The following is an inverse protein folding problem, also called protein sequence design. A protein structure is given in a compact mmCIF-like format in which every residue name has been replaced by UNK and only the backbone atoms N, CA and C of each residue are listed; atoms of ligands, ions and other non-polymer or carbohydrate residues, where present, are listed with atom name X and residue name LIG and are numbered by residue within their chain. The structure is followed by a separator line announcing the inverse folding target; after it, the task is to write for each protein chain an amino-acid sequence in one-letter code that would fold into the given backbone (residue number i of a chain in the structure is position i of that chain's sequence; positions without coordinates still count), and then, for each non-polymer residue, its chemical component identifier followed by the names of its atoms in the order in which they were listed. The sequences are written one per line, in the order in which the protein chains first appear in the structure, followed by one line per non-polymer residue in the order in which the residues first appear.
data_IF_239567654898
#
_entry.id   IF_239567654898
#
_cell.length_a   1.000
_cell.length_b   1.000
_cell.length_c   1.000
_cell.angle_alpha   90.00
_cell.angle_beta   90.00
_cell.angle_gamma   90.00
#
_symmetry.space_group_name_H-M   'P 1'
#
loop_
_entity.id
_entity.type
_entity.pdbx_description
1 polymer ?
#
# COMPACT_ATOMS: atom_id res chain seq x y z
N UNK A 1 5.05 14.93 19.44
CA UNK A 1 6.02 14.96 18.66
C UNK A 1 5.15 15.72 17.27
N UNK A 2 5.88 16.35 16.15
CA UNK A 2 5.34 16.96 14.91
C UNK A 2 6.31 16.21 13.57
N UNK A 3 5.14 15.36 13.03
CA UNK A 3 5.37 14.55 12.41
C UNK A 3 4.88 14.67 10.83
N UNK A 4 6.28 15.10 9.79
CA UNK A 4 5.61 14.98 8.53
C UNK A 4 5.21 13.78 7.95
N UNK A 5 4.42 13.64 7.17
CA UNK A 5 3.77 12.12 6.73
C UNK A 5 4.10 12.82 5.07
N UNK A 6 4.81 12.56 4.27
CA UNK A 6 5.41 12.44 2.89
C UNK A 6 4.53 11.35 2.12
N UNK A 7 4.14 12.35 0.66
CA UNK A 7 3.34 10.93 0.41
C UNK A 7 3.83 11.72 -1.48
N UNK A 8 4.28 11.08 -2.25
CA UNK A 8 4.62 11.39 -3.38
C UNK A 8 3.06 10.54 -4.58
N UNK A 9 2.22 11.21 -4.45
CA UNK A 9 0.83 11.31 -5.06
C UNK A 9 -0.31 12.59 -5.18
N UNK A 10 -1.20 12.61 -5.56
CA UNK A 10 -2.26 13.01 -5.57
C UNK A 10 -2.97 13.00 -4.51
N UNK A 11 -3.18 14.14 -3.61
CA UNK A 11 -4.16 13.62 -2.21
C UNK A 11 -4.97 14.84 -2.32
N UNK A 12 -6.42 14.67 -1.92
CA UNK A 12 -7.01 13.59 -1.25
C UNK A 12 -7.57 12.81 -2.87
N UNK A 13 -7.10 11.36 -2.54
CA UNK A 13 -7.52 10.49 -4.09
C UNK A 13 -7.40 8.93 -2.86
N UNK A 14 -8.46 8.11 -3.80
CA UNK A 14 -9.17 6.95 -3.25
C UNK A 14 -8.00 5.65 -3.34
N UNK A 15 -6.68 5.25 -3.80
CA UNK A 15 -5.84 4.48 -3.97
C UNK A 15 -5.51 4.03 -2.45
N UNK A 16 -4.65 2.82 -2.74
CA UNK A 16 -4.54 2.34 -1.52
C UNK A 16 -3.58 2.95 -0.87
N UNK A 17 -2.48 3.47 -1.28
CA UNK A 17 -1.45 4.50 -0.42
C UNK A 17 -2.13 5.52 0.19
N UNK A 18 -2.67 6.06 -0.31
CA UNK A 18 -3.51 7.21 -0.05
C UNK A 18 -4.52 7.13 0.92
N UNK A 19 -5.16 6.27 0.98
CA UNK A 19 -6.50 6.14 2.15
C UNK A 19 -5.01 5.38 3.42
N UNK A 20 -4.27 4.11 3.57
CA UNK A 20 -3.40 3.96 4.16
C UNK A 20 -2.86 5.36 4.82
N UNK A 21 -2.16 6.25 3.88
CA UNK A 21 -1.64 7.52 4.79
C UNK A 21 -2.61 8.26 5.16
N UNK A 22 -4.28 8.56 5.14
CA UNK A 22 -4.92 9.29 5.83
C UNK A 22 -5.19 8.68 6.99
N UNK A 23 -5.46 7.46 7.05
CA UNK A 23 -5.78 6.58 8.32
C UNK A 23 -4.63 6.72 9.28
N UNK A 24 -3.62 6.93 9.19
CA UNK A 24 -2.41 6.87 9.77
C UNK A 24 -2.55 8.33 10.25
N UNK A 25 -2.50 9.22 9.42
CA UNK A 25 -2.35 10.42 10.01
C UNK A 25 -3.46 10.80 10.89
N UNK A 26 -4.94 10.15 10.84
CA UNK A 26 -5.65 10.65 11.59
C UNK A 26 -5.66 10.08 13.11
N UNK A 27 -5.04 8.35 12.34
CA UNK A 27 -4.46 7.64 14.20
C UNK A 27 -3.17 7.89 14.69
N UNK A 28 -2.22 8.66 14.16
CA UNK A 28 -1.81 9.20 15.20
C UNK A 28 -1.37 10.99 16.00
N UNK A 29 -2.72 11.90 15.07
CA UNK A 29 -3.15 12.85 15.29
C UNK A 29 -4.33 12.45 16.51
N UNK A 30 -5.25 11.40 16.29
CA UNK A 30 -5.84 10.69 17.67
C UNK A 30 -5.23 10.56 19.13
N UNK A 31 -3.54 10.86 18.86
CA UNK A 31 -2.43 10.02 19.99
C UNK A 31 -2.05 11.71 20.55
N UNK A 32 -2.71 12.48 19.85
CA UNK A 32 -2.22 13.94 20.18
C UNK A 32 -0.22 14.10 19.54
N UNK A 33 -0.51 13.85 18.60
CA UNK A 33 0.74 14.58 17.79
C UNK A 33 0.45 15.29 16.80
N UNK A 34 1.16 16.10 16.34
CA UNK A 34 1.03 17.21 15.16
C UNK A 34 1.28 16.17 14.08
N UNK A 35 0.29 16.51 13.10
CA UNK A 35 0.66 15.67 11.64
C UNK A 35 0.71 16.57 10.43
N UNK A 36 1.61 16.91 10.09
CA UNK A 36 1.57 17.59 8.70
C UNK A 36 1.61 16.79 7.10
N UNK A 37 0.60 16.70 6.19
CA UNK A 37 0.34 15.95 4.77
C UNK A 37 1.53 16.69 4.10
N UNK A 38 2.36 15.95 3.20
CA UNK A 38 3.05 16.64 2.31
C UNK A 38 2.74 15.53 0.75
N UNK A 39 2.14 16.41 0.13
CA UNK A 39 1.61 15.68 -0.66
C UNK A 39 2.12 16.35 -2.10
N UNK A 40 1.48 15.99 -3.73
CA UNK A 40 1.10 16.75 -4.20
C UNK A 40 0.20 17.84 -4.55
N UNK A 41 -0.70 17.34 -3.51
CA UNK A 41 -2.14 18.13 -3.53
C UNK A 41 -2.96 17.43 -4.56
N UNK A 42 -3.73 18.10 -4.41
CA UNK A 42 -5.24 17.82 -5.07
C UNK A 42 -4.97 18.15 -7.14
N UNK A 43 -4.38 16.86 -7.33
CA UNK A 43 -3.99 16.83 -8.39
C UNK A 43 -5.19 15.78 -9.72
N UNK A 44 -5.86 16.86 -10.27
CA UNK A 44 -7.19 16.00 -11.08
C UNK A 44 -6.09 14.93 -12.17
N UNK A 45 -6.72 14.07 -12.90
CA UNK A 45 -6.09 13.19 -13.53
C UNK A 45 -4.35 12.68 -13.71
N UNK A 46 -4.34 12.55 -12.51
CA UNK A 46 -3.04 11.93 -12.65
C UNK A 46 -2.55 10.43 -13.23
N UNK A 47 -1.80 10.51 -14.08
CA UNK A 47 -1.21 9.06 -14.59
C UNK A 47 -0.68 8.26 -13.68
N UNK A 48 -0.69 7.11 -13.32
CA UNK A 48 0.13 6.21 -13.08
C UNK A 48 1.16 5.94 -13.41
N UNK A 49 2.19 5.96 -12.52
CA UNK A 49 3.82 5.20 -13.36
C UNK A 49 4.89 6.64 -14.09
N UNK A 50 5.72 6.33 -14.51
CA UNK A 50 7.14 7.16 -14.52
C UNK A 50 6.54 8.06 -16.24
N UNK A 51 6.64 9.60 -15.53
CA UNK A 51 5.92 10.28 -16.93
C UNK A 51 6.80 12.04 -16.64
N UNK A 52 7.09 12.97 -17.31
CA UNK A 52 7.93 14.00 -17.31
C UNK A 52 7.37 14.94 -16.45
N UNK A 53 6.07 15.30 -16.69
CA UNK A 53 5.69 16.09 -15.08
C UNK A 53 5.19 15.39 -13.75
N UNK A 54 5.82 14.48 -13.62
CA UNK A 54 6.18 13.78 -12.41
C UNK A 54 7.11 14.40 -11.78
N UNK A 55 8.52 14.21 -12.45
CA UNK A 55 9.68 15.14 -12.21
C UNK A 55 9.33 16.20 -11.53
N UNK A 56 8.91 17.68 -12.06
CA UNK A 56 8.41 18.78 -11.64
C UNK A 56 7.62 18.78 -10.16
N UNK A 57 6.51 17.51 -10.06
CA UNK A 57 6.10 17.53 -8.82
C UNK A 57 6.81 16.72 -7.95
N UNK A 58 7.53 16.22 -8.37
CA UNK A 58 8.84 15.29 -6.95
C UNK A 58 9.87 16.43 -6.28
N UNK A 59 9.75 17.84 -7.53
CA UNK A 59 11.09 19.30 -7.26
C UNK A 59 9.92 20.00 -6.32
N UNK A 60 8.70 20.43 -6.81
CA UNK A 60 7.87 21.38 -5.60
C UNK A 60 7.20 20.00 -4.52
N UNK A 61 7.59 19.10 -4.40
CA UNK A 61 7.37 18.19 -2.93
C UNK A 61 8.40 18.27 -2.18
N UNK A 62 10.07 18.71 -2.80
CA UNK A 62 11.02 18.65 -1.44
C UNK A 62 10.99 19.85 -1.27
N UNK A 63 10.39 21.18 -2.27
CA UNK A 63 10.63 22.02 -1.94
C UNK A 63 9.11 22.86 -0.78
N UNK A 64 8.23 22.07 -0.91
CA UNK A 64 7.20 22.14 0.28
C UNK A 64 7.52 21.46 1.41
N UNK A 65 8.34 20.16 1.19
CA UNK A 65 8.38 19.15 2.77
C UNK A 65 9.73 20.36 3.00
N UNK A 66 10.54 20.70 2.80
CA UNK A 66 11.79 21.97 3.40
C UNK A 66 11.30 23.13 4.13
N UNK A 67 9.54 23.73 3.32
CA UNK A 67 9.06 24.58 4.30
C UNK A 67 8.60 23.84 5.27
N UNK A 68 7.88 23.25 4.95
CA UNK A 68 6.96 22.05 6.23
C UNK A 68 7.99 22.37 7.36
N UNK A 69 9.18 21.38 7.36
CA UNK A 69 10.23 20.83 8.10
C UNK A 69 10.72 22.19 8.73
N UNK A 70 10.93 23.49 8.28
CA UNK A 70 11.64 25.15 8.91
C UNK A 70 10.26 25.62 9.56
N UNK A 71 9.12 25.79 8.87
CA UNK A 71 8.23 26.31 9.42
C UNK A 71 6.80 25.47 11.39
N UNK A 72 7.32 24.56 10.50
CA UNK A 72 6.44 23.33 11.78
C UNK A 72 7.27 23.17 12.41
N UNK A 73 8.39 23.23 13.07
CA UNK A 73 9.48 22.40 13.40
C UNK A 73 9.38 20.93 13.41
N UNK A 74 9.05 20.39 12.49
CA UNK A 74 8.95 18.80 12.56
C UNK A 74 10.21 18.63 13.33
N UNK A 75 9.44 17.37 13.97
CA UNK A 75 10.66 16.28 14.98
C UNK A 75 11.45 15.40 13.96
N UNK A 76 10.51 14.63 12.98
CA UNK A 76 10.34 12.95 12.08
C UNK A 76 9.88 13.64 11.38
N UNK A 77 10.68 12.56 9.94
CA UNK A 77 10.01 12.72 8.59
C UNK A 77 9.40 11.44 8.42
N UNK A 78 8.65 11.10 7.89
CA UNK A 78 7.67 9.65 7.68
C UNK A 78 7.23 9.12 6.21
N UNK A 79 7.93 8.94 5.12
CA UNK A 79 8.50 8.69 3.97
C UNK A 79 7.49 7.48 3.56
N UNK A 80 6.23 7.77 2.84
CA UNK A 80 5.95 6.62 1.92
C UNK A 80 5.98 6.71 0.37
N UNK A 81 6.17 5.46 -0.04
CA UNK A 81 7.15 5.68 -1.64
C UNK A 81 8.27 5.72 -2.05
N UNK A 82 8.98 5.49 -2.85
CA UNK A 82 10.58 5.79 -3.39
C UNK A 82 10.49 7.37 -3.59
N UNK A 83 10.06 7.99 -4.39
CA UNK A 83 10.01 9.42 -4.86
C UNK A 83 10.20 10.19 -3.25
N UNK A 84 9.01 9.86 -2.44
CA UNK A 84 8.55 10.58 -1.16
C UNK A 84 9.85 10.16 -0.12
N UNK A 85 10.33 8.94 -0.41
CA UNK A 85 11.38 8.90 0.49
C UNK A 85 12.78 9.36 0.20
N UNK A 86 13.11 9.44 -1.21
CA UNK A 86 14.08 10.82 -1.93
C UNK A 86 13.76 11.83 -1.52
N UNK A 87 13.09 12.43 -1.49
CA UNK A 87 12.90 14.08 -1.29
C UNK A 87 13.31 14.21 0.08
N UNK A 88 12.65 13.03 1.24
CA UNK A 88 12.59 13.12 2.33
C UNK A 88 14.56 12.79 2.99
N UNK A 89 14.72 12.18 2.30
CA UNK A 89 16.53 11.81 2.25
C UNK A 89 17.35 13.33 2.34
N UNK A 90 16.63 13.99 0.97
CA UNK A 90 17.24 14.81 0.68
C UNK A 90 17.23 16.08 2.34
N UNK A 91 16.02 16.18 2.51
CA UNK A 91 15.74 17.42 3.36
C UNK A 91 16.00 17.23 4.73
N UNK A 92 15.54 15.70 4.45
CA UNK A 92 16.49 15.29 6.23
C UNK A 92 17.63 15.41 6.56
N UNK A 93 18.38 14.94 5.07
CA UNK A 93 20.08 15.76 5.47
C UNK A 93 20.47 16.86 6.10
N UNK A 94 19.97 17.77 5.16
CA UNK A 94 20.40 19.06 4.99
C UNK A 94 19.80 19.84 6.29
N UNK A 95 18.32 19.12 6.78
CA UNK A 95 17.73 19.42 8.05
C UNK A 95 17.53 19.13 9.57
N UNK A 96 18.57 18.38 8.96
CA UNK A 96 19.45 17.11 10.39
C UNK A 96 18.03 16.39 11.50
N UNK A 97 16.98 15.70 10.43
CA UNK A 97 15.55 15.67 10.88
C UNK A 97 15.56 13.66 10.37
N UNK A 98 15.42 12.86 11.14
CA UNK A 98 15.47 11.45 11.06
C UNK A 98 14.11 11.28 10.10
N UNK A 99 14.73 10.20 8.87
CA UNK A 99 13.35 9.70 8.28
C UNK A 99 13.34 7.84 7.85
N UNK A 100 11.86 8.13 8.21
CA UNK A 100 11.08 6.62 8.62
C UNK A 100 10.79 6.57 6.60
N UNK A 101 11.50 5.27 6.56
CA UNK A 101 11.14 5.08 5.11
C UNK A 101 10.00 3.80 5.05
N UNK A 102 8.76 4.32 4.77
CA UNK A 102 7.54 3.05 4.27
C UNK A 102 7.25 2.86 3.44
N UNK A 103 8.05 1.16 3.11
CA UNK A 103 8.00 0.74 2.14
C UNK A 103 6.38 -0.24 1.78
N UNK A 104 5.98 0.52 0.77
CA UNK A 104 4.79 -0.04 0.24
C UNK A 104 4.85 -1.42 -0.77
N UNK A 105 5.41 -1.82 -1.17
CA UNK A 105 5.94 -2.44 -2.49
C UNK A 105 7.68 -2.38 -2.72
N UNK A 106 7.87 -3.23 -3.62
CA UNK A 106 9.43 -3.48 -4.34
C UNK A 106 9.77 -2.74 -5.52
N UNK A 107 9.97 -2.03 -5.87
CA UNK A 107 9.96 -1.25 -7.28
C UNK A 107 10.51 -1.89 -8.49
N UNK A 108 11.63 -3.06 -8.16
CA UNK A 108 11.89 -4.18 -9.10
C UNK A 108 10.68 -4.79 -9.52
N UNK A 109 9.42 -4.81 -8.83
CA UNK A 109 8.54 -5.78 -9.25
C UNK A 109 7.48 -4.68 -9.48
N UNK A 110 7.14 -3.85 -9.06
CA UNK A 110 6.24 -2.80 -9.69
C UNK A 110 6.69 -2.16 -10.97
N UNK A 111 7.99 -1.08 -11.51
CA UNK A 111 8.14 -0.49 -12.59
C UNK A 111 8.05 -1.44 -13.78
N UNK A 112 8.71 -2.53 -14.06
CA UNK A 112 8.46 -3.07 -15.07
C UNK A 112 7.00 -3.43 -15.78
N UNK A 113 5.52 -3.35 -14.60
CA UNK A 113 4.62 -3.22 -15.17
C UNK A 113 4.45 -2.34 -15.85
N UNK A 114 4.62 -0.84 -16.17
CA UNK A 114 4.59 -0.05 -16.72
C UNK A 114 4.90 0.51 -18.15
N UNK A 115 5.68 -0.89 -18.58
CA UNK A 115 6.43 -0.67 -19.86
C UNK A 115 6.02 -2.05 -20.50
N UNK A 116 5.87 -1.94 -21.69
CA UNK A 116 5.14 -3.02 -23.42
C UNK A 116 6.15 -3.83 -23.24
N UNK A 117 7.24 -2.87 -23.95
CA UNK A 117 8.55 -3.40 -24.29
C UNK A 117 9.57 -4.36 -23.61
N UNK A 118 9.89 -5.67 -23.89
CA UNK A 118 10.68 -6.78 -23.13
C UNK A 118 12.16 -5.79 -22.39
N UNK A 119 13.24 -4.83 -23.70
CA UNK A 119 13.80 -4.30 -23.46
C UNK A 119 13.18 -3.14 -22.05
N UNK A 120 12.56 -2.49 -22.17
CA UNK A 120 12.05 -1.19 -21.36
C UNK A 120 11.66 -2.02 -19.94
N UNK A 121 11.04 -3.33 -19.75
CA UNK A 121 10.47 -4.03 -19.04
C UNK A 121 12.15 -4.40 -17.95
N UNK A 122 13.45 -5.36 -18.87
CA UNK A 122 14.54 -5.07 -18.38
C UNK A 122 14.75 -4.24 -17.89
N UNK A 123 14.83 -3.42 -18.46
CA UNK A 123 15.62 -1.97 -17.58
C UNK A 123 15.24 -1.01 -16.71
N UNK A 124 13.71 -1.35 -16.53
CA UNK A 124 12.91 -0.60 -15.37
C UNK A 124 13.40 -1.87 -14.26
N UNK A 125 13.55 -3.09 -14.14
CA UNK A 125 13.18 -3.90 -13.20
C UNK A 125 15.74 -4.02 -12.69
N UNK A 126 16.16 -3.48 -13.74
CA UNK A 126 17.26 -3.31 -13.63
C UNK A 126 17.31 -1.77 -12.42
N UNK A 127 16.49 -0.74 -12.84
CA UNK A 127 16.33 0.38 -11.87
C UNK A 127 15.64 0.18 -10.78
N UNK A 128 14.49 -0.35 -10.98
CA UNK A 128 14.25 -0.88 -9.42
C UNK A 128 15.10 -1.39 -8.84
N UNK A 129 15.47 -2.66 -9.20
CA UNK A 129 16.48 -3.17 -8.30
C UNK A 129 17.57 -2.28 -7.53
N UNK A 130 17.90 -1.03 -8.50
CA UNK A 130 18.88 -0.43 -7.89
C UNK A 130 18.32 0.55 -6.79
N UNK A 131 17.48 1.20 -6.89
CA UNK A 131 16.96 2.40 -6.15
C UNK A 131 15.78 1.17 -4.87
N UNK A 132 15.68 -0.02 -5.02
CA UNK A 132 15.22 -1.07 -3.25
C UNK A 132 16.84 -1.20 -2.76
N UNK A 133 17.80 -1.01 -3.56
CA UNK A 133 18.75 -1.46 -2.54
C UNK A 133 19.57 0.05 -1.98
N UNK A 134 19.19 1.33 -2.79
CA UNK A 134 20.07 2.30 -2.31
C UNK A 134 19.29 3.18 -1.80
N UNK A 135 17.93 3.32 -1.90
CA UNK A 135 17.08 4.80 -0.86
C UNK A 135 16.40 3.78 0.27
N UNK A 136 15.82 2.76 0.28
CA UNK A 136 15.61 2.09 2.32
C UNK A 136 17.02 2.08 3.17
N UNK A 137 18.13 2.01 2.30
CA UNK A 137 19.41 1.85 3.01
C UNK A 137 19.48 3.40 3.58
N UNK A 138 19.43 4.15 3.07
CA UNK A 138 19.81 5.68 3.59
C UNK A 138 19.06 6.54 4.85
N UNK A 139 17.72 5.80 4.66
CA UNK A 139 16.92 6.08 5.52
C UNK A 139 17.43 5.35 7.06
N UNK A 140 16.62 6.29 8.41
CA UNK A 140 17.47 6.39 9.59
C UNK A 140 16.23 5.01 10.23
N UNK A 141 15.29 4.46 9.71
CA UNK A 141 14.56 3.38 9.79
C UNK A 141 13.67 3.15 8.86
N UNK A 142 12.88 1.71 8.44
CA UNK A 142 12.28 0.80 7.75
C UNK A 142 11.10 0.51 8.23
N UNK A 143 9.72 0.53 7.25
CA UNK A 143 8.90 0.04 7.80
C UNK A 143 8.29 -0.97 6.43
N UNK A 144 8.40 -2.19 6.51
CA UNK A 144 7.77 -3.02 5.27
C UNK A 144 6.48 -3.17 5.92
N UNK A 145 5.24 -3.09 4.87
CA UNK A 145 4.39 -3.65 5.06
C UNK A 145 3.54 -4.99 4.87
N UNK A 146 4.86 -6.16 4.71
CA UNK A 146 4.87 -7.59 4.31
C UNK A 146 6.33 -7.81 4.91
N UNK A 147 5.76 -9.42 5.11
CA UNK A 147 7.08 -10.12 5.34
C UNK A 147 8.05 -10.59 4.21
N UNK A 148 7.22 -10.70 3.05
CA UNK A 148 8.42 -10.78 1.77
C UNK A 148 8.89 -9.42 1.40
N UNK A 149 7.96 -7.98 1.48
CA UNK A 149 9.09 -6.77 1.41
C UNK A 149 10.25 -6.72 2.41
N UNK A 150 9.74 -6.96 3.43
CA UNK A 150 10.83 -6.93 4.62
C UNK A 150 12.00 -8.02 4.07
N UNK A 151 11.72 -9.29 3.96
CA UNK A 151 12.89 -9.98 2.93
C UNK A 151 13.79 -9.15 1.91
N UNK A 152 13.30 -9.17 0.97
CA UNK A 152 13.22 -8.30 -0.11
C UNK A 152 14.48 -7.04 0.28
N UNK A 153 14.03 -6.05 1.54
CA UNK A 153 14.46 -5.09 1.69
C UNK A 153 16.15 -5.47 2.57
N UNK A 154 16.42 -6.46 2.94
CA UNK A 154 16.73 -7.29 4.13
C UNK A 154 18.17 -7.61 3.14
N UNK A 155 18.04 -8.70 1.96
CA UNK A 155 18.24 -9.13 0.89
C UNK A 155 19.02 -7.79 0.24
N UNK A 156 18.68 -6.81 0.34
CA UNK A 156 18.88 -5.58 -0.34
C UNK A 156 20.08 -4.96 0.19
N UNK A 157 20.23 -5.15 1.60
CA UNK A 157 21.43 -4.54 2.57
C UNK A 157 20.77 -3.76 3.84
N UNK A 158 19.55 -3.54 3.62
CA UNK A 158 18.89 -3.14 5.06
C UNK A 158 19.27 -3.73 6.52
N UNK A 159 19.84 -3.04 7.23
CA UNK A 159 20.41 -4.35 8.67
C UNK A 159 18.86 -4.38 9.26
N UNK A 160 18.83 -5.69 9.55
CA UNK A 160 17.75 -5.94 10.58
C UNK A 160 17.33 -5.06 11.64
N UNK A 161 18.17 -4.33 12.78
CA UNK A 161 18.21 -3.21 13.24
C UNK A 161 17.19 -2.36 13.43
N UNK A 162 17.70 -1.89 11.71
CA UNK A 162 16.81 -0.82 11.32
C UNK A 162 15.38 -1.04 9.96
N UNK A 163 14.73 -2.24 10.59
CA UNK A 163 13.48 -2.89 9.47
C UNK A 163 12.74 -3.66 10.87
N UNK A 164 11.86 -3.11 10.67
CA UNK A 164 10.16 -4.06 10.97
C UNK A 164 9.38 -4.50 10.19
N UNK A 165 8.45 -5.00 9.91
CA UNK A 165 7.30 -5.20 9.25
C UNK A 165 5.74 -4.99 10.03
N UNK A 166 5.35 -3.85 9.45
CA UNK A 166 4.13 -3.47 10.03
C UNK A 166 2.96 -4.06 9.18
N UNK A 167 2.35 -4.64 9.16
CA UNK A 167 1.10 -4.91 8.27
C UNK A 167 -0.04 -4.07 8.48
N UNK A 168 -0.53 -3.43 7.83
CA UNK A 168 -1.83 -2.76 7.69
C UNK A 168 -3.34 -3.54 8.12
N UNK A 169 -3.98 -2.82 9.05
CA UNK A 169 -5.24 -3.57 9.67
C UNK A 169 -6.12 -2.44 9.39
N UNK A 170 -7.52 -3.47 9.74
CA UNK A 170 -8.56 -2.76 9.00
C UNK A 170 -8.53 -1.07 9.81
N UNK A 171 -8.95 0.02 9.88
CA UNK A 171 -9.47 1.00 10.58
C UNK A 171 -10.81 0.37 11.36
N UNK A 172 -11.06 1.50 12.08
CA UNK A 172 -12.56 1.14 12.76
C UNK A 172 -13.86 1.26 11.96
N UNK A 173 -12.96 2.46 10.96
CA UNK A 173 -14.55 3.26 10.15
C UNK A 173 -14.83 2.01 9.64
N UNK A 174 -13.58 0.96 9.12
CA UNK A 174 -13.92 -0.10 7.91
C UNK A 174 -14.82 -1.35 8.51
N UNK A 175 -14.84 -1.30 10.11
CA UNK A 175 -15.41 -2.02 10.56
C UNK A 175 -16.95 -2.16 10.99
N UNK A 176 -17.30 -0.75 10.79
CA UNK A 176 -18.68 -0.42 11.51
C UNK A 176 -19.57 -0.45 9.47
N UNK A 177 -20.43 -0.74 10.22
CA UNK A 177 -22.10 -0.74 9.71
C UNK A 177 -21.99 -1.89 8.18
N UNK A 178 -21.73 -2.98 8.35
CA UNK A 178 -22.06 -3.71 7.63
C UNK A 178 -23.21 -4.59 7.74
N UNK A 179 -24.36 -4.26 6.45
CA UNK A 179 -25.41 -5.00 6.66
C UNK A 179 -25.37 -5.71 5.35
N UNK A 180 -25.26 -7.80 6.09
CA UNK A 180 -25.27 -8.78 5.06
C UNK A 180 -26.67 -8.33 4.30
N UNK A 181 -26.21 -8.68 3.07
CA UNK A 181 -27.41 -8.53 1.88
C UNK A 181 -28.25 -9.56 1.83
N UNK A 182 -29.47 -10.41 2.15
CA UNK A 182 -30.04 -11.50 1.91
C UNK A 182 -30.68 -11.27 0.30
N UNK A 183 -30.32 -12.02 -0.39
CA UNK A 183 -30.33 -12.49 -2.06
C UNK A 183 -29.20 -12.88 -2.77
N UNK A 184 -29.21 -13.45 -3.68
CA UNK A 184 -28.65 -13.78 -4.69
C UNK A 184 -28.61 -13.29 -5.77
N UNK A 185 -27.72 -12.01 -7.09
CA UNK A 185 -27.79 -11.45 -7.26
C UNK A 185 -26.83 -11.76 -8.97
N UNK A 186 -26.04 -13.05 -8.22
CA UNK A 186 -24.84 -13.28 -9.38
C UNK A 186 -23.56 -12.13 -9.33
N UNK A 187 -23.85 -11.51 -8.53
CA UNK A 187 -23.15 -10.32 -8.35
C UNK A 187 -21.61 -10.74 -8.04
N UNK A 188 -20.50 -10.37 -8.72
CA UNK A 188 -19.19 -10.19 -8.70
C UNK A 188 -18.59 -8.76 -8.32
N UNK A 189 -17.91 -8.70 -7.55
CA UNK A 189 -17.47 -7.48 -7.19
C UNK A 189 -15.90 -7.07 -7.67
N UNK A 190 -15.04 -5.96 -8.00
CA UNK A 190 -13.59 -5.90 -7.97
C UNK A 190 -13.18 -4.54 -7.74
N UNK A 191 -13.20 -3.37 -6.39
CA UNK A 191 -13.26 -2.30 -6.22
C UNK A 191 -11.75 -1.91 -6.00
N UNK A 192 -11.38 -0.78 -7.06
CA UNK A 192 -10.35 -0.48 -6.75
C UNK A 192 -10.08 0.16 -8.24
N UNK A 193 -8.52 0.85 -8.31
CA UNK A 193 -7.67 1.42 -9.27
C UNK A 193 -7.83 0.91 -10.63
N UNK A 194 -7.35 1.20 -11.47
CA UNK A 194 -7.64 0.39 -12.36
C UNK A 194 -6.14 0.08 -13.60
N UNK A 195 -4.95 0.05 -12.37
CA UNK A 195 -3.71 0.39 -13.11
C UNK A 195 -3.08 -1.19 -13.66
N UNK A 196 -2.14 -1.25 -14.25
CA UNK A 196 -1.75 -2.49 -14.63
C UNK A 196 -1.29 -3.72 -13.90
N UNK A 197 -0.79 -3.16 -12.57
CA UNK A 197 -0.53 -4.36 -11.83
C UNK A 197 -1.72 -5.50 -10.99
N UNK A 198 -3.05 -4.27 -11.51
CA UNK A 198 -4.03 -4.99 -10.74
C UNK A 198 -4.56 -6.19 -11.73
N UNK A 199 -4.22 -6.82 -12.89
CA UNK A 199 -3.78 -7.94 -13.85
C UNK A 199 -5.83 -8.21 -13.93
N UNK A 200 -6.64 -6.77 -14.12
CA UNK A 200 -7.79 -6.84 -15.07
C UNK A 200 -7.67 -7.60 -15.97
N UNK A 201 -7.01 -7.36 -16.93
CA UNK A 201 -6.88 -8.79 -18.25
C UNK A 201 -7.16 -10.18 -17.91
N UNK A 202 -6.45 -10.61 -17.10
CA UNK A 202 -6.71 -12.22 -16.40
C UNK A 202 -8.03 -12.29 -15.41
N UNK A 203 -8.85 -11.03 -14.77
CA UNK A 203 -10.15 -10.65 -14.42
C UNK A 203 -11.07 -10.90 -15.86
N UNK A 204 -10.72 -10.45 -16.25
CA UNK A 204 -11.86 -10.13 -17.56
C UNK A 204 -11.64 -11.63 -18.34
N UNK A 205 -10.79 -12.01 -18.75
CA UNK A 205 -10.95 -13.89 -18.95
C UNK A 205 -11.34 -14.83 -18.55
N UNK A 206 -11.39 -15.00 -16.79
CA UNK A 206 -11.49 -15.66 -15.93
C UNK A 206 -13.17 -15.29 -16.05
N UNK A 207 -13.60 -13.92 -16.02
CA UNK A 207 -14.79 -14.23 -16.15
C UNK A 207 -16.21 -14.30 -16.95
N UNK A 208 -14.89 -14.55 -18.05
CA UNK A 208 -16.04 -14.68 -19.44
C UNK A 208 -15.88 -16.74 -19.09
N UNK A 209 -15.38 -17.15 -18.20
CA UNK A 209 -15.31 -18.35 -18.08
C UNK A 209 -16.31 -18.84 -17.21
N UNK A 210 -16.48 -17.46 -15.89
CA UNK A 210 -17.68 -17.76 -15.08
C UNK A 210 -18.73 -17.43 -15.54
N UNK A 211 -19.18 -16.61 -16.79
CA UNK A 211 -20.47 -16.88 -17.63
C UNK A 211 -20.79 -17.43 -18.30
N UNK A 212 -20.16 -18.71 -18.98
CA UNK A 212 -20.08 -19.41 -19.26
C UNK A 212 -20.69 -20.64 -18.84
N UNK A 213 -20.48 -20.59 -17.22
CA UNK A 213 -21.15 -21.57 -16.23
C UNK A 213 -22.36 -21.39 -15.70
N UNK A 214 -22.05 -19.60 -15.73
CA UNK A 214 -23.39 -18.85 -14.64
C UNK A 214 -23.60 -17.67 -15.71
N UNK A 215 -24.64 -17.95 -16.88
CA UNK A 215 -24.82 -16.94 -18.23
C UNK A 215 -25.43 -15.76 -17.14
N UNK A 216 -26.06 -15.26 -15.85
CA UNK A 216 -26.56 -14.35 -15.40
C UNK A 216 -25.95 -14.17 -14.50
N UNK A 217 -24.39 -14.51 -14.16
CA UNK A 217 -23.30 -13.52 -13.28
C UNK A 217 -22.64 -12.35 -14.12
N UNK A 218 -23.12 -11.30 -13.24
CA UNK A 218 -22.54 -10.03 -13.64
C UNK A 218 -21.13 -9.58 -12.89
N UNK A 219 -20.53 -8.74 -13.49
CA UNK A 219 -18.94 -8.31 -12.83
C UNK A 219 -19.14 -6.86 -12.66
N UNK A 220 -19.11 -5.75 -11.45
CA UNK A 220 -18.99 -4.61 -11.80
C UNK A 220 -17.49 -4.22 -11.25
N UNK A 221 -16.48 -3.50 -11.73
CA UNK A 221 -15.16 -3.26 -11.82
C UNK A 221 -16.00 -1.90 -11.08
N UNK A 222 -15.71 -1.67 -10.10
CA UNK A 222 -15.83 -0.01 -9.41
C UNK A 222 -14.26 0.54 -9.24
N UNK A 223 -14.46 1.52 -9.50
CA UNK A 223 -13.08 2.70 -9.73
C UNK A 223 -13.67 4.12 -9.13
N UNK A 224 -12.43 4.88 -9.15
CA UNK A 224 -12.72 6.27 -8.93
C UNK A 224 -12.03 6.68 -10.14
N UNK A 225 -10.94 5.95 -10.65
CA UNK A 225 -10.20 6.15 -11.99
C UNK A 225 -10.94 6.03 -13.21
N UNK A 226 -10.57 7.52 -14.17
CA UNK A 226 -11.37 6.86 -15.56
C UNK A 226 -11.37 5.95 -16.08
N UNK A 227 -12.07 5.35 -17.20
CA UNK A 227 -11.73 3.94 -17.43
C UNK A 227 -10.75 3.52 -18.51
N UNK A 228 -10.56 4.72 -19.29
CA UNK A 228 -9.44 4.64 -20.84
C UNK A 228 -9.99 3.66 -21.49
N UNK A 229 -8.74 2.61 -21.78
CA UNK A 229 -8.77 1.51 -22.77
C UNK A 229 -9.81 0.12 -22.23
N UNK A 230 -9.78 0.58 -20.99
CA UNK A 230 -10.72 -0.77 -20.49
C UNK A 230 -11.97 -0.68 -20.96
N UNK A 231 -12.34 0.19 -21.17
CA UNK A 231 -14.01 0.34 -21.73
C UNK A 231 -14.30 -0.31 -22.91
N UNK A 232 -12.94 -0.89 -23.63
CA UNK A 232 -13.52 -1.15 -25.00
C UNK A 232 -12.90 -2.65 -25.14
N UNK A 233 -12.39 -3.03 -23.71
CA UNK A 233 -12.02 -4.53 -23.35
C UNK A 233 -13.13 -5.06 -22.37
N UNK A 234 -14.16 -4.65 -21.70
CA UNK A 234 -15.18 -5.33 -21.24
C UNK A 234 -16.03 -6.01 -22.32
N UNK A 235 -16.40 -7.15 -21.65
CA UNK A 235 -17.24 -7.98 -22.46
C UNK A 235 -18.23 -8.10 -21.83
N UNK A 236 -19.99 -8.57 -22.26
CA UNK A 236 -21.23 -8.85 -22.05
C UNK A 236 -20.94 -9.31 -20.13
N UNK A 237 -22.28 -8.72 -19.37
CA UNK A 237 -22.16 -8.84 -18.45
C UNK A 237 -21.29 -7.95 -17.74
N UNK A 238 -20.50 -7.64 -17.72
CA UNK A 238 -18.98 -6.33 -17.72
C UNK A 238 -19.81 -5.06 -17.05
N UNK A 239 -19.71 -4.15 -15.55
CA UNK A 239 -20.30 -2.79 -16.13
C UNK A 239 -18.74 -2.24 -15.01
N UNK A 240 -18.60 -0.85 -15.47
CA UNK A 240 -17.67 -0.23 -15.01
C UNK A 240 -18.57 1.26 -14.57
N UNK A 241 -18.17 0.75 -12.87
CA UNK A 241 -18.98 2.04 -12.43
C UNK A 241 -17.66 2.95 -11.46
N UNK A 242 -17.88 4.33 -12.43
CA UNK A 242 -16.72 5.35 -11.36
C UNK A 242 -17.42 6.05 -9.88
N UNK A 243 -17.16 5.55 -9.19
CA UNK A 243 -17.38 5.66 -7.87
C UNK A 243 -16.68 7.04 -7.51
N UNK A 244 -17.71 8.32 -6.64
CA UNK A 244 -17.49 9.51 -6.41
C UNK A 244 -16.85 9.71 -5.07
N UNK A 245 -16.96 8.55 -4.19
CA UNK A 245 -17.06 9.07 -2.96
C UNK A 245 -16.44 7.21 -2.26
N UNK A 246 -15.93 7.38 -1.27
CA UNK A 246 -15.76 5.40 -0.05
C UNK A 246 -17.11 5.29 0.07
N UNK A 247 -17.69 6.01 0.39
CA UNK A 247 -19.46 5.41 0.78
C UNK A 247 -19.84 5.05 -0.65
N UNK A 248 -19.92 4.97 -1.82
CA UNK A 248 -20.55 4.43 -3.14
C UNK A 248 -19.75 3.26 -3.12
N UNK A 249 -18.12 3.26 -2.79
CA UNK A 249 -17.37 1.82 -3.05
C UNK A 249 -18.06 0.63 -2.53
N UNK A 250 -18.35 1.26 -0.98
CA UNK A 250 -18.57 0.17 0.30
C UNK A 250 -20.20 -0.25 -0.49
N UNK A 251 -21.15 0.76 -0.41
CA UNK A 251 -22.26 0.12 -1.09
C UNK A 251 -22.39 -0.80 -2.47
N UNK A 252 -21.88 -0.53 -3.19
CA UNK A 252 -21.58 -1.67 -4.25
C UNK A 252 -20.64 -2.93 -3.96
N UNK A 253 -20.24 -2.95 -3.08
CA UNK A 253 -19.28 -4.13 -2.49
C UNK A 253 -20.18 -4.84 -1.68
N UNK A 254 -21.19 -4.02 -0.88
CA UNK A 254 -21.89 -4.38 -0.05
C UNK A 254 -23.30 -5.39 -0.80
N UNK A 255 -23.56 -4.82 -2.22
CA UNK A 255 -24.26 -5.21 -2.79
C UNK A 255 -23.82 -6.35 -3.54
N UNK A 256 -22.38 -7.06 -3.65
CA UNK A 256 -21.72 -8.11 -4.08
C UNK A 256 -22.27 -9.35 -3.43
N UNK A 257 -22.33 -10.44 -4.09
CA UNK A 257 -22.18 -11.60 -3.36
C UNK A 257 -20.47 -12.02 -3.07
N UNK A 258 -19.58 -12.13 -4.24
CA UNK A 258 -18.28 -12.30 -4.29
C UNK A 258 -17.32 -11.22 -4.67
N UNK A 259 -16.31 -10.60 -3.94
CA UNK A 259 -15.29 -10.41 -4.47
C UNK A 259 -14.03 -10.40 -4.61
N UNK A 260 -13.66 -10.16 -5.67
CA UNK A 260 -12.23 -10.52 -6.08
C UNK A 260 -11.21 -9.82 -6.55
N UNK A 261 -9.79 -10.19 -6.21
CA UNK A 261 -8.74 -9.76 -6.37
C UNK A 261 -7.69 -10.39 -7.07
N UNK A 262 -7.40 -10.51 -8.32
CA UNK A 262 -6.77 -10.82 -8.90
C UNK A 262 -5.57 -10.51 -9.38
N UNK A 263 -4.93 -9.80 -8.91
CA UNK A 263 -3.19 -9.37 -8.57
C UNK A 263 -2.01 -10.66 -8.31
N UNK A 264 -1.45 -10.67 -8.54
CA UNK A 264 -0.35 -11.78 -8.76
C UNK A 264 0.69 -11.19 -7.48
N UNK A 265 0.63 -9.67 -7.40
CA UNK A 265 2.20 -9.22 -7.05
C UNK A 265 2.48 -9.45 -5.62
N UNK A 266 3.37 -9.84 -5.19
CA UNK A 266 3.78 -10.35 -3.60
C UNK A 266 4.21 -9.25 -2.63
N UNK A 267 4.95 -8.39 -2.74
CA UNK A 267 6.19 -7.63 -2.34
C UNK A 267 5.00 -6.39 -1.34
N UNK A 268 3.87 -5.94 -2.50
CA UNK A 268 3.10 -5.00 -1.79
C UNK A 268 1.48 -5.52 -1.06
N UNK A 269 1.07 -4.92 0.11
CA UNK A 269 -0.57 -5.33 0.57
C UNK A 269 -1.41 -4.78 0.18
N UNK A 270 -2.39 -5.31 -0.75
CA UNK A 270 -3.78 -4.95 -1.08
C UNK A 270 -4.51 -4.57 -0.29
N UNK A 271 -4.31 -3.40 0.09
CA UNK A 271 -5.63 -2.52 1.39
C UNK A 271 -7.08 -2.82 0.64
N UNK A 272 -7.25 -3.03 -0.75
CA UNK A 272 -8.84 -4.07 -0.99
C UNK A 272 -9.33 -4.80 -0.34
N UNK A 273 -8.31 -6.18 0.06
CA UNK A 273 -8.28 -7.22 0.60
C UNK A 273 -9.04 -6.84 1.85
N UNK A 274 -8.29 -6.44 3.12
CA UNK A 274 -8.80 -5.55 4.11
C UNK A 274 -10.08 -5.07 4.06
N UNK A 275 -10.77 -4.28 3.03
CA UNK A 275 -11.74 -3.51 3.02
C UNK A 275 -13.19 -5.09 2.86
N UNK A 276 -12.46 -5.89 1.93
CA UNK A 276 -13.34 -7.38 1.55
C UNK A 276 -14.00 -7.86 2.94
N UNK A 277 -12.93 -8.10 3.45
CA UNK A 277 -12.61 -8.81 4.74
C UNK A 277 -13.38 -8.56 5.65
N UNK A 278 -13.21 -6.94 5.96
CA UNK A 278 -14.37 -6.08 6.73
C UNK A 278 -15.58 -5.69 6.65
N UNK A 279 -15.75 -5.92 5.25
CA UNK A 279 -17.33 -6.05 4.53
C UNK A 279 -17.96 -7.40 4.63
N UNK A 280 -16.93 -8.60 5.55
CA UNK A 280 -17.91 -9.82 5.63
C UNK A 280 -17.44 -10.68 4.21
N UNK A 281 -17.01 -10.42 3.15
CA UNK A 281 -17.35 -11.15 1.55
C UNK A 281 -16.36 -12.19 1.72
N UNK A 282 -17.52 -13.22 0.82
CA UNK A 282 -16.72 -14.45 0.36
C UNK A 282 -15.66 -13.54 -0.32
N UNK A 283 -14.26 -14.53 -1.10
CA UNK A 283 -13.42 -13.62 -1.25
C UNK A 283 -12.77 -14.61 -2.16
N UNK A 284 -12.49 -14.43 -3.48
CA UNK A 284 -11.45 -14.90 -4.33
C UNK A 284 -9.91 -14.28 -4.76
N UNK A 285 -9.45 -14.65 -4.77
CA UNK A 285 -7.64 -14.00 -4.56
C UNK A 285 -6.95 -14.87 -5.33
N UNK A 286 -6.06 -14.10 -6.22
CA UNK A 286 -5.06 -15.10 -6.41
C UNK A 286 -3.72 -14.65 -5.34
N UNK A 287 -2.92 -15.46 -5.06
CA UNK A 287 -1.94 -16.52 -4.82
C UNK A 287 -1.04 -15.27 -4.01
N UNK A 288 -0.88 -14.47 -4.57
CA UNK A 288 0.70 -13.55 -4.20
C UNK A 288 -0.07 -12.24 -3.76
N UNK A 289 -1.15 -12.25 -4.08
CA UNK A 289 -2.19 -11.04 -3.13
C UNK A 289 -3.09 -11.32 -2.26
N UNK A 290 -3.16 -12.44 -1.77
CA UNK A 290 -3.69 -13.92 -0.76
C UNK A 290 -3.67 -12.80 0.80
N UNK A 291 -2.96 -12.27 1.02
CA UNK A 291 -2.54 -11.55 2.48
C UNK A 291 -3.75 -11.75 3.64
N UNK A 292 -3.41 -12.63 4.16
CA UNK A 292 -4.04 -12.73 5.61
C UNK A 292 -5.56 -13.71 5.32
N UNK A 293 -5.83 -14.09 3.65
CA UNK A 293 -6.57 -15.23 3.27
C UNK A 293 -6.10 -16.39 3.70
N UNK A 294 -6.89 -17.59 4.07
CA UNK A 294 -6.50 -18.60 4.33
C UNK A 294 -7.22 -19.44 3.14
N UNK A 295 -7.02 -20.04 2.79
CA UNK A 295 -7.99 -20.98 1.44
C UNK A 295 -9.39 -21.94 2.04
N UNK A 296 -10.22 -22.34 1.94
CA UNK A 296 -10.87 -22.61 2.12
C UNK A 296 -11.73 -22.49 3.66
N UNK A 297 -10.98 -21.25 4.30
CA UNK A 297 -11.30 -20.94 5.77
C UNK A 297 -11.76 -19.31 5.93
N UNK A 298 -11.28 -18.61 5.08
CA UNK A 298 -11.64 -16.97 5.67
C UNK A 298 -11.53 -16.64 3.30
N UNK A 299 -11.03 -17.63 2.42
CA UNK A 299 -11.72 -17.21 1.37
C UNK A 299 -11.09 -18.33 0.52
N UNK A 300 -11.42 -18.00 -1.15
CA UNK A 300 -10.22 -19.35 -1.85
C UNK A 300 -9.40 -18.54 -2.46
N UNK A 301 -8.55 -19.25 -2.36
CA UNK A 301 -6.59 -18.66 -2.94
C UNK A 301 -6.65 -19.55 -3.90
N UNK A 302 -6.26 -19.00 -5.06
CA UNK A 302 -5.71 -20.07 -6.49
C UNK A 302 -4.57 -19.38 -7.08
N UNK A 303 -3.31 -20.08 -7.51
CA UNK A 303 -2.78 -20.48 -8.19
C UNK A 303 -2.77 -18.80 -9.31
N UNK A 304 -1.56 -17.61 -9.09
CA UNK A 304 -1.30 -16.85 -9.93
C UNK A 304 -1.51 -17.25 -11.19
N UNK A 305 -2.24 -16.73 -12.15
CA UNK A 305 -2.40 -17.20 -13.60
C UNK A 305 -2.96 -18.17 -13.80
N UNK A 306 -3.80 -18.68 -13.16
CA UNK A 306 -4.71 -19.70 -13.55
C UNK A 306 -5.79 -19.44 -13.61
N UNK A 307 -6.42 -19.22 -15.07
CA UNK A 307 -7.69 -18.12 -15.09
C UNK A 307 -8.95 -19.14 -14.75
N UNK A 308 -8.73 -21.01 -15.02
CA UNK A 308 -9.58 -21.93 -14.93
C UNK A 308 -9.97 -22.38 -13.19
N UNK A 309 -8.56 -22.29 -12.24
CA UNK A 309 -9.19 -22.23 -10.98
C UNK A 309 -9.75 -21.12 -10.43
N UNK A 310 -9.11 -19.86 -11.22
CA UNK A 310 -9.72 -18.65 -10.19
C UNK A 310 -11.89 -18.61 -10.73
N UNK A 311 -11.83 -18.93 -12.23
CA UNK A 311 -13.26 -19.09 -12.42
C UNK A 311 -13.74 -20.01 -11.89
N UNK A 312 -13.72 -21.29 -11.52
CA UNK A 312 -14.27 -22.26 -10.70
C UNK A 312 -14.23 -22.07 -9.20
N UNK A 313 -13.46 -21.30 -8.82
CA UNK A 313 -13.73 -20.91 -7.16
C UNK A 313 -14.78 -19.50 -7.11
N UNK A 314 -14.99 -18.71 -8.62
CA UNK A 314 -16.07 -18.08 -8.09
C UNK A 314 -17.13 -18.48 -8.60
N UNK A 315 -17.59 -19.52 -9.43
CA UNK A 315 -18.69 -20.43 -9.71
C UNK A 315 -19.33 -20.82 -8.61
N UNK A 316 -17.94 -21.87 -7.81
CA UNK A 316 -18.36 -22.47 -6.72
C UNK A 316 -19.16 -21.24 -5.50
N UNK A 317 -18.43 -20.25 -5.34
CA UNK A 317 -19.21 -18.94 -4.23
C UNK A 317 -20.10 -18.54 -4.63
N UNK A 318 -20.93 -18.46 -6.29
CA UNK A 318 -21.85 -18.08 -6.69
C UNK A 318 -22.82 -18.97 -6.22
N UNK A 319 -22.80 -20.28 -6.17
CA UNK A 319 -23.53 -21.33 -6.26
C UNK A 319 -23.88 -21.78 -4.90
N UNK A 320 -22.79 -21.58 -3.55
CA UNK A 320 -23.28 -22.02 -2.53
C UNK A 320 -23.32 -20.97 -1.34
N UNK A 321 -24.13 -20.55 -1.25
CA UNK A 321 -24.77 -19.19 -0.32
C UNK A 321 -23.95 -19.89 1.39
N UNK A 322 -24.07 -21.26 2.15
CA UNK A 322 -23.48 -21.73 2.66
C UNK A 322 -21.80 -20.90 2.57
N UNK A 323 -21.34 -21.85 2.00
CA UNK A 323 -19.69 -21.54 2.04
C UNK A 323 -19.58 -19.51 1.59
N UNK A 324 -20.35 -18.74 0.93
CA UNK A 324 -20.16 -17.62 1.20
C UNK A 324 -20.42 -17.04 1.90
N UNK A 325 -21.12 -17.39 3.26
CA UNK A 325 -21.59 -17.17 4.27
C UNK A 325 -20.66 -17.17 5.66
N UNK A 326 -20.27 -18.89 5.67
CA UNK A 326 -19.04 -19.15 6.36
C UNK A 326 -17.81 -18.59 5.95
N UNK A 327 -17.36 -18.49 4.72
CA UNK A 327 -16.08 -17.48 4.57
C UNK A 327 -15.84 -16.37 4.53
N UNK A 328 -16.71 -15.25 4.56
CA UNK A 328 -17.06 -14.14 4.80
C UNK A 328 -16.97 -13.62 5.78
N UNK A 329 -18.05 -14.39 6.77
CA UNK A 329 -18.12 -14.29 8.28
C UNK A 329 -16.37 -14.63 8.61
N UNK A 330 -15.75 -15.53 8.40
CA UNK A 330 -14.22 -16.05 8.64
C UNK A 330 -13.25 -15.00 8.37
N UNK A 331 -13.28 -14.36 7.36
CA UNK A 331 -12.79 -13.36 6.47
C UNK A 331 -13.35 -11.97 7.58
N UNK A 332 -14.27 -11.69 7.96
CA UNK A 332 -14.42 -10.27 8.58
C UNK A 332 -13.69 -10.86 10.39
N UNK A 333 -13.96 -12.25 11.02
CA UNK A 333 -13.25 -11.84 12.13
C UNK A 333 -11.85 -12.11 12.25
N UNK A 334 -11.19 -12.01 10.80
CA UNK A 334 -9.65 -12.17 10.86
C UNK A 334 -8.94 -10.63 10.82
N UNK A 335 -10.14 -9.77 10.52
CA UNK A 335 -9.67 -8.38 10.66
C UNK A 335 -10.34 -7.38 11.72
N UNK A 336 -11.49 -8.52 12.16
CA UNK A 336 -12.16 -7.32 13.27
C UNK A 336 -11.88 -7.05 14.48
N UNK A 337 -10.79 -6.89 15.37
CA UNK A 337 -9.86 -7.36 16.11
C UNK A 337 -9.70 -4.91 15.81
N UNK A 338 -11.16 -4.92 17.12
CA UNK A 338 -10.83 -3.11 17.20
C UNK A 338 -8.87 -2.93 17.54
N UNK A 339 -8.45 -3.78 18.36
CA UNK A 339 -7.24 -3.82 18.68
C UNK A 339 -5.96 -3.31 17.64
N UNK A 340 -6.46 -4.25 16.36
CA UNK A 340 -5.32 -4.65 15.97
C UNK A 340 -4.79 -3.17 15.40
N UNK A 341 -5.80 -2.28 14.82
CA UNK A 341 -5.00 -1.06 14.18
C UNK A 341 -4.26 0.16 15.35
N UNK A 342 -5.23 -0.18 16.35
CA UNK A 342 -3.76 0.61 17.64
C UNK A 342 -2.59 -0.18 17.74
N UNK A 343 -2.82 -1.62 17.79
CA UNK A 343 -1.30 -2.50 17.78
C UNK A 343 -0.73 -1.56 16.61
N UNK A 344 -1.15 -1.32 15.00
CA UNK A 344 -0.21 -1.01 13.96
C UNK A 344 0.27 0.88 14.84
N UNK A 345 -0.31 1.48 14.96
CA UNK A 345 -0.05 2.79 15.42
C UNK A 345 0.66 2.77 16.85
N UNK A 346 0.66 1.72 17.57
CA UNK A 346 1.61 1.47 18.96
C UNK A 346 3.38 1.40 18.30
N UNK A 347 3.20 0.11 17.27
CA UNK A 347 4.60 -0.17 16.90
C UNK A 347 4.91 0.77 15.99
N UNK A 348 4.41 2.06 15.31
CA UNK A 348 4.56 3.14 14.21
C UNK A 348 5.47 3.76 15.19
N UNK A 349 4.49 4.15 16.53
CA UNK A 349 4.95 5.07 17.54
C UNK A 349 6.49 5.12 18.28
N UNK A 350 6.66 3.38 18.89
CA UNK A 350 7.90 2.98 19.63
C UNK A 350 8.85 3.29 18.21
N UNK A 351 8.56 2.80 17.39
CA UNK A 351 9.72 3.44 15.94
C UNK A 351 10.01 4.51 16.05
N UNK A 352 9.37 6.23 16.35
CA UNK A 352 9.58 7.38 16.26
C UNK A 352 10.18 7.34 17.67
N UNK A 353 9.45 7.09 18.82
CA UNK A 353 10.22 7.17 20.31
C UNK A 353 11.47 6.99 19.87
N UNK A 354 11.93 5.95 19.57
CA UNK A 354 13.01 5.28 19.43
C UNK A 354 13.92 5.64 18.89
N UNK A 355 14.48 6.37 17.49
CA UNK A 355 14.95 6.90 16.58
C UNK A 355 14.72 8.66 17.59
N UNK A 356 13.81 8.77 17.97
CA UNK A 356 14.15 10.38 18.48
C UNK A 356 15.18 10.45 19.35
N UNK A 357 14.96 9.48 20.58
CA UNK A 357 15.92 9.20 21.63
C UNK A 357 17.19 8.53 21.40
N UNK A 358 17.29 7.83 20.35
CA UNK A 358 18.76 7.65 19.96
C UNK A 358 19.80 9.13 19.53
N UNK A 359 18.96 9.99 18.57
CA UNK A 359 19.15 10.65 18.51
C UNK A 359 19.59 12.22 19.59
N UNK A 360 18.29 12.12 20.96
CA UNK A 360 18.93 12.69 21.95
C UNK A 360 20.02 12.39 22.74
N UNK A 361 20.09 11.34 22.32
CA UNK A 361 21.65 10.48 23.22
C UNK A 361 22.50 10.73 22.46
N UNK A 362 23.00 10.61 21.16
CA UNK A 362 24.03 10.97 20.67
C UNK A 362 24.12 12.39 20.42
N UNK A 363 23.48 13.36 20.71
CA UNK A 363 23.69 15.16 20.80
C UNK A 363 24.36 15.05 22.49
N UNK A 364 23.82 14.55 23.67
CA UNK A 364 24.41 14.81 25.09
C UNK A 364 25.59 13.71 25.06
N UNK A 365 26.28 13.34 24.42
CA UNK A 365 27.72 12.47 23.99
C UNK A 365 28.63 13.15 24.06
N UNK A 366 29.68 14.04 24.55
CA UNK A 366 30.45 15.27 24.55
C UNK A 366 31.86 14.43 23.48
N UNK A 367 32.04 14.98 22.17
CA UNK A 367 33.52 14.40 21.32
C UNK A 367 34.53 14.91 22.69
N UNK A 368 35.05 13.49 23.30
CA UNK A 368 36.00 13.55 23.86
C UNK A 368 37.02 13.53 22.68
N UNK A 369 37.46 14.78 22.35
CA UNK A 369 38.77 14.74 21.61
C UNK A 369 40.21 14.68 22.08
N UNK A 370 40.32 13.77 22.31
CA UNK A 370 42.09 12.96 22.90
C UNK A 370 42.95 13.99 22.31
N UNK A 371 43.42 14.96 22.14
CA UNK A 371 44.11 15.98 21.88
C UNK A 371 45.70 15.09 22.06
N UNK A 372 46.11 13.94 21.91
CA UNK A 372 47.41 13.87 22.41
C UNK A 372 48.10 14.79 21.41
N UNK A 373 48.70 16.12 22.39
CA UNK A 373 49.96 16.53 21.73
C UNK A 373 51.05 15.65 22.41
N UNK A 374 51.78 14.95 21.53
CA UNK A 374 53.10 14.23 21.32
C UNK A 374 54.40 15.40 21.84
N UNK A 375 55.16 15.34 22.68
CA UNK A 375 55.74 16.32 23.02
C UNK A 375 57.06 15.96 21.96
N UNK A 376 56.97 17.19 20.98
CA UNK A 376 58.53 17.02 19.76
C UNK A 376 59.73 17.07 20.85
N UNK A 377 61.12 16.13 20.93
CA UNK A 377 61.96 16.12 21.83
C UNK A 377 63.04 17.40 20.87
N UNK A 378 63.61 17.72 20.69
CA UNK A 378 64.61 18.38 19.61
C UNK A 378 65.79 17.55 20.52
N UNK A 379 66.68 17.10 19.43
CA UNK A 379 68.34 16.37 19.71
C UNK A 379 68.80 18.13 19.56
N UNK A 380 70.12 17.56 20.98
CA UNK A 380 71.51 18.20 20.76
C UNK A 380 72.49 17.79 19.83
#
# INVERSE_FOLDING_TARGET
MRIALVLAGPYPDLRGSQVLVQQLADGIRGRGHAVHLVTYGAVGGARPGPHAARIARDVALVARLWRTVRREAIDLIHAHNYEAAIASLMVGRVTNRPVVYHGHNALAEELPLYFRARLARRLAHRLGRLLDAHVPRRADFCIAVTEELGEILRRRGVAASDLTCIAPAAAPRDAAAHRPRVGWDGLVCYAGNLDGYQNLGFLLRSFARVRARVPAARLVLVTHAAPGALRRAVGPGVEIVRAKSYDEVRARLDAADVAVSPRAERSGFPMKLLNYMAAGKAIVASAGCAKGLRDGVSGRVVPDGDEGAFAAAVVELLSDRAARARLGAAARRAVGDPRAWDGVLDRIEAVYRNLLAARGAARTTPETHASTRLPMALPE
#
